data_IF_893407630755
#
_entry.id   IF_893407630755
#
_cell.length_a   1.000
_cell.length_b   1.000
_cell.length_c   1.000
_cell.angle_alpha   90.00
_cell.angle_beta   90.00
_cell.angle_gamma   90.00
#
_symmetry.space_group_name_H-M   'P 1'
#
loop_
_entity.id
_entity.type
_entity.pdbx_description
1 polymer ?
#
# COMPACT_ATOMS: atom_id res chain seq x y z
N UNK A 1 46.97 17.43 -56.71
CA UNK A 1 46.07 17.47 -55.08
C UNK A 1 45.45 18.35 -54.84
N UNK A 2 44.43 18.49 -56.01
CA UNK A 2 43.41 19.87 -54.99
C UNK A 2 42.00 19.87 -54.86
N UNK A 3 41.62 18.74 -54.85
CA UNK A 3 40.80 17.67 -54.91
C UNK A 3 40.31 17.03 -53.72
N UNK A 4 41.31 16.86 -52.76
CA UNK A 4 41.26 15.72 -51.76
C UNK A 4 40.40 16.35 -50.43
N UNK A 5 40.85 17.46 -50.18
CA UNK A 5 40.08 18.22 -49.25
C UNK A 5 38.91 18.21 -49.52
N UNK A 6 38.40 19.00 -50.48
CA UNK A 6 36.98 18.49 -50.76
C UNK A 6 36.19 16.96 -50.82
N UNK A 7 36.97 15.97 -51.16
CA UNK A 7 36.40 14.62 -51.13
C UNK A 7 36.39 14.36 -49.54
N UNK A 8 37.20 14.52 -49.01
CA UNK A 8 36.98 14.52 -47.59
C UNK A 8 36.38 14.84 -46.44
N UNK A 9 35.91 16.47 -47.13
CA UNK A 9 34.55 17.40 -46.40
C UNK A 9 33.20 16.77 -47.06
N UNK A 10 33.62 16.38 -47.86
CA UNK A 10 31.79 15.91 -48.59
C UNK A 10 31.75 14.39 -48.23
N UNK A 11 32.69 13.39 -47.89
CA UNK A 11 32.37 12.32 -47.15
C UNK A 11 31.93 12.66 -45.69
N UNK A 12 32.88 13.80 -45.07
CA UNK A 12 32.69 13.98 -43.66
C UNK A 12 31.18 14.68 -43.24
N UNK A 13 30.34 15.26 -44.23
CA UNK A 13 29.01 15.65 -44.43
C UNK A 13 28.30 14.70 -44.22
N UNK A 14 28.10 13.61 -45.14
CA UNK A 14 27.82 12.17 -45.68
C UNK A 14 27.61 11.71 -44.08
N UNK A 15 28.96 11.32 -43.64
CA UNK A 15 28.86 10.45 -42.22
C UNK A 15 28.36 11.27 -41.52
N UNK A 16 28.02 12.88 -40.75
CA UNK A 16 27.56 13.17 -40.12
C UNK A 16 25.65 13.20 -40.09
N UNK A 17 25.85 13.28 -41.48
CA UNK A 17 24.14 13.01 -41.67
C UNK A 17 23.56 11.89 -41.94
N UNK A 18 24.17 11.22 -41.88
CA UNK A 18 23.99 9.66 -41.18
C UNK A 18 23.55 9.05 -39.97
N UNK A 19 24.58 9.54 -39.18
CA UNK A 19 24.48 10.07 -37.33
C UNK A 19 23.41 10.58 -36.77
N UNK A 20 23.44 11.74 -37.47
CA UNK A 20 22.20 12.69 -37.00
C UNK A 20 20.74 12.15 -37.38
N UNK A 21 20.65 11.50 -38.53
CA UNK A 21 19.19 10.40 -38.73
C UNK A 21 19.24 9.26 -37.94
N UNK A 22 20.38 8.74 -37.38
CA UNK A 22 19.93 7.51 -36.85
C UNK A 22 19.87 8.18 -35.54
N UNK A 23 20.36 8.97 -35.08
CA UNK A 23 19.94 9.48 -33.46
C UNK A 23 18.73 10.23 -33.55
N UNK A 24 18.55 11.23 -34.65
CA UNK A 24 16.90 11.37 -34.92
C UNK A 24 15.88 10.43 -34.72
N UNK A 25 16.50 9.03 -35.16
CA UNK A 25 15.30 8.06 -35.52
C UNK A 25 15.15 7.42 -34.22
N UNK A 26 16.10 6.94 -33.48
CA UNK A 26 16.29 6.68 -31.45
C UNK A 26 15.78 7.57 -31.08
N UNK A 27 15.85 8.84 -31.07
CA UNK A 27 15.14 9.99 -30.32
C UNK A 27 13.68 10.30 -30.64
N UNK A 28 13.29 9.77 -31.80
CA UNK A 28 11.99 9.98 -31.94
C UNK A 28 11.14 8.56 -31.52
N UNK A 29 11.62 7.31 -31.36
CA UNK A 29 11.24 6.32 -30.45
C UNK A 29 11.55 6.26 -29.03
N UNK A 30 12.40 6.80 -28.73
CA UNK A 30 12.43 7.33 -27.51
C UNK A 30 11.08 8.08 -26.67
N UNK A 31 11.30 9.05 -27.52
CA UNK A 31 10.07 10.26 -27.20
C UNK A 31 8.66 9.57 -26.93
N UNK A 32 8.39 8.38 -28.39
CA UNK A 32 7.01 7.82 -28.42
C UNK A 32 6.65 6.86 -27.56
N UNK A 33 7.85 6.24 -26.76
CA UNK A 33 7.84 5.29 -25.58
C UNK A 33 7.46 6.29 -24.19
N UNK A 34 8.17 7.16 -24.28
CA UNK A 34 7.96 8.21 -22.98
C UNK A 34 6.50 8.47 -22.90
N UNK A 35 6.52 8.94 -24.12
CA UNK A 35 4.34 9.22 -24.01
C UNK A 35 3.80 8.50 -24.03
N UNK A 36 4.01 7.06 -24.40
CA UNK A 36 3.34 6.06 -23.87
C UNK A 36 3.17 5.67 -22.61
N UNK A 37 4.28 5.61 -21.65
CA UNK A 37 4.38 5.24 -20.26
C UNK A 37 3.80 6.70 -19.55
N UNK A 38 4.00 7.89 -20.20
CA UNK A 38 3.24 8.66 -19.26
C UNK A 38 1.76 8.93 -19.38
N UNK A 39 1.10 8.36 -20.54
CA UNK A 39 -0.54 7.49 -20.66
C UNK A 39 -0.69 6.77 -19.88
N UNK A 40 -0.25 5.63 -20.13
CA UNK A 40 -0.14 4.74 -19.17
C UNK A 40 -0.30 4.54 -17.89
N UNK A 41 0.55 5.55 -16.74
CA UNK A 41 0.70 5.93 -16.06
C UNK A 41 -0.23 7.26 -15.37
N UNK A 42 -1.00 7.65 -16.15
CA UNK A 42 -2.29 8.58 -16.10
C UNK A 42 -3.42 8.02 -15.69
N UNK A 43 -3.65 6.65 -16.67
CA UNK A 43 -4.47 5.65 -16.44
C UNK A 43 -4.72 4.95 -15.19
N UNK A 44 -3.25 4.55 -15.00
CA UNK A 44 -3.11 3.50 -13.76
C UNK A 44 -3.32 4.42 -12.42
N UNK A 45 -2.77 5.46 -12.51
CA UNK A 45 -3.05 7.36 -11.33
C UNK A 45 -4.79 7.29 -11.40
N UNK A 46 -5.20 7.21 -12.18
CA UNK A 46 -6.86 7.55 -12.24
C UNK A 46 -7.35 6.57 -11.66
N UNK A 47 -7.00 4.90 -12.07
CA UNK A 47 -7.64 4.28 -11.44
C UNK A 47 -7.08 3.65 -9.85
N UNK A 48 -5.97 3.82 -9.67
CA UNK A 48 -5.20 3.94 -8.19
C UNK A 48 -6.32 5.15 -7.61
N UNK A 49 -6.83 6.11 -8.06
CA UNK A 49 -7.39 7.55 -7.24
C UNK A 49 -8.81 6.59 -7.07
N UNK A 50 -9.76 6.35 -8.09
CA UNK A 50 -10.75 5.20 -7.85
C UNK A 50 -10.57 4.76 -7.35
N UNK A 51 -9.87 3.56 -6.41
CA UNK A 51 -9.60 2.78 -6.03
C UNK A 51 -9.45 2.68 -4.18
N UNK A 52 -8.62 4.27 -4.15
CA UNK A 52 -8.45 4.66 -3.19
C UNK A 52 -9.86 5.48 -2.25
N UNK A 53 -10.36 5.87 -3.43
CA UNK A 53 -11.54 6.46 -2.54
C UNK A 53 -12.75 5.43 -2.22
N UNK A 54 -13.15 4.00 -3.07
CA UNK A 54 -13.64 3.09 -2.77
C UNK A 54 -12.93 2.08 -1.43
N UNK A 55 -11.48 2.12 -1.00
CA UNK A 55 -11.37 1.60 0.23
C UNK A 55 -11.46 2.65 1.29
N UNK A 56 -11.33 3.99 1.23
CA UNK A 56 -11.37 4.88 2.32
C UNK A 56 -13.25 4.69 2.40
N UNK A 57 -14.45 4.57 1.66
CA UNK A 57 -15.34 4.42 1.65
C UNK A 57 -16.23 2.93 2.45
N UNK A 58 -15.52 1.90 2.20
CA UNK A 58 -15.33 0.83 3.21
C UNK A 58 -15.02 1.28 4.84
N UNK A 59 -13.64 1.80 4.70
CA UNK A 59 -13.37 2.16 6.21
C UNK A 59 -14.26 3.02 6.87
N UNK A 60 -14.72 3.68 6.36
CA UNK A 60 -15.77 4.44 7.22
C UNK A 60 -16.84 3.86 7.28
N UNK A 61 -17.38 2.89 6.25
CA UNK A 61 -18.84 2.00 6.43
C UNK A 61 -18.29 1.17 7.99
N UNK A 62 -16.84 0.67 8.13
CA UNK A 62 -17.11 -0.18 8.96
C UNK A 62 -16.95 0.53 10.12
N UNK A 63 -16.22 1.68 10.25
CA UNK A 63 -16.29 2.58 11.63
C UNK A 63 -17.38 2.90 11.99
N UNK A 64 -18.49 2.91 11.23
CA UNK A 64 -19.59 3.49 11.54
C UNK A 64 -20.68 2.26 11.88
N UNK A 65 -20.76 1.61 11.58
CA UNK A 65 -21.44 0.25 11.85
C UNK A 65 -21.09 -0.41 13.17
N UNK A 66 -20.19 -1.12 13.53
CA UNK A 66 -19.06 -1.43 14.62
C UNK A 66 -18.96 -0.33 15.33
N UNK A 67 -18.93 1.10 15.56
CA UNK A 67 -19.16 2.21 16.07
C UNK A 67 -17.34 2.14 16.66
N UNK A 68 -16.75 1.69 15.70
CA UNK A 68 -15.08 1.70 16.05
C UNK A 68 -14.70 3.13 16.30
N UNK A 69 -13.34 3.41 17.20
CA UNK A 69 -12.98 4.49 17.09
C UNK A 69 -11.86 4.62 15.72
N UNK A 70 -11.15 4.07 15.32
CA UNK A 70 -10.17 4.10 13.95
C UNK A 70 -10.12 2.52 13.48
N UNK A 71 -10.30 2.91 12.03
CA UNK A 71 -9.62 1.67 11.10
C UNK A 71 -9.30 1.97 10.26
N UNK A 72 -8.06 1.23 10.06
CA UNK A 72 -6.94 1.21 8.99
C UNK A 72 -6.46 -0.31 8.51
N UNK A 73 -5.74 -0.03 7.02
CA UNK A 73 -5.53 -1.15 6.63
C UNK A 73 -3.69 -1.39 7.12
N UNK A 74 -3.52 -1.89 7.36
CA UNK A 74 -1.76 -2.43 7.51
C UNK A 74 -1.25 -3.02 6.37
N UNK A 75 0.03 -2.84 5.52
CA UNK A 75 -0.08 -3.39 4.31
C UNK A 75 1.53 -3.90 4.53
N UNK A 76 1.89 -4.92 4.60
CA UNK A 76 3.50 -5.83 3.72
C UNK A 76 3.76 -5.18 2.63
N UNK A 77 5.25 -4.65 2.63
CA UNK A 77 6.04 -3.80 1.34
C UNK A 77 7.45 -4.11 2.04
N UNK A 78 7.92 -4.73 0.56
CA UNK A 78 9.53 -5.24 0.76
C UNK A 78 9.96 -3.30 0.42
N UNK A 79 11.08 -2.96 1.22
CA UNK A 79 11.56 -1.89 1.08
C UNK A 79 13.03 -2.05 0.67
N UNK A 80 13.79 -2.05 -0.89
CA UNK A 80 14.92 -2.66 -0.69
C UNK A 80 15.45 -4.28 -0.28
N UNK A 81 16.11 -4.38 0.48
CA UNK A 81 16.48 -5.88 1.31
C UNK A 81 16.21 -6.05 2.31
N UNK A 82 14.92 -4.79 3.37
CA UNK A 82 14.09 -4.99 3.80
C UNK A 82 12.45 -5.46 4.06
N UNK A 83 11.96 -5.82 4.61
CA UNK A 83 10.52 -5.97 4.78
C UNK A 83 9.96 -5.35 5.78
N UNK A 84 9.12 -4.43 5.16
CA UNK A 84 8.23 -3.24 6.25
C UNK A 84 7.07 -3.41 6.14
N UNK A 85 6.06 -3.32 7.07
CA UNK A 85 4.99 -2.69 7.35
C UNK A 85 4.50 -1.41 7.62
N UNK A 86 3.32 -0.95 6.91
CA UNK A 86 2.90 0.36 6.57
C UNK A 86 1.36 0.79 6.48
N UNK A 87 1.33 1.79 7.47
CA UNK A 87 -0.16 2.26 7.05
C UNK A 87 -0.56 2.78 5.70
N UNK A 88 -1.34 2.68 5.04
CA UNK A 88 -1.64 3.31 3.93
C UNK A 88 -3.33 4.11 3.92
N UNK A 89 -3.81 3.51 4.46
CA UNK A 89 -5.41 3.99 4.35
C UNK A 89 -5.74 3.94 6.10
N UNK A 90 -6.09 4.92 6.40
CA UNK A 90 -6.54 5.43 7.76
C UNK A 90 -8.07 5.87 7.69
N UNK A 91 -8.82 5.38 8.58
CA UNK A 91 -10.02 6.80 8.68
C UNK A 91 -10.45 6.40 9.96
N UNK A 92 -10.62 7.79 11.25
CA UNK A 92 -10.55 7.80 12.43
C UNK A 92 -11.65 8.76 12.86
N UNK A 93 -12.23 8.34 14.10
CA UNK A 93 -13.16 9.49 14.82
C UNK A 93 -12.60 10.87 15.00
N UNK A 94 -13.39 11.77 15.29
CA UNK A 94 -12.40 13.10 15.82
C UNK A 94 -12.08 13.28 16.73
N UNK A 95 -11.15 13.42 17.38
CA UNK A 95 -10.21 13.59 18.60
C UNK A 95 -9.63 12.32 19.07
N UNK A 96 -9.84 11.31 18.30
CA UNK A 96 -8.80 10.24 18.36
C UNK A 96 -7.23 10.11 17.75
N UNK A 97 -6.03 10.08 18.57
CA UNK A 97 -4.71 9.14 17.92
C UNK A 97 -4.69 8.93 16.22
N UNK A 98 -4.15 9.41 15.60
CA UNK A 98 -3.54 8.37 14.13
C UNK A 98 -2.56 7.21 14.74
N UNK A 99 -2.94 6.21 14.18
CA UNK A 99 -1.82 5.21 14.40
C UNK A 99 -1.00 4.86 13.05
N UNK A 100 -1.30 6.12 11.88
CA UNK A 100 -0.37 5.61 10.61
C UNK A 100 1.03 6.50 11.04
N UNK A 101 1.02 7.41 11.49
CA UNK A 101 2.48 8.13 11.70
C UNK A 101 3.80 7.37 12.56
N UNK A 102 2.68 6.26 13.44
CA UNK A 102 4.01 5.28 13.97
C UNK A 102 3.68 3.96 13.62
N UNK A 103 3.41 3.57 12.55
CA UNK A 103 3.81 2.26 12.00
C UNK A 103 4.34 2.27 10.35
N UNK A 104 4.54 3.69 10.12
CA UNK A 104 5.34 4.36 8.98
C UNK A 104 6.65 3.60 8.57
N UNK A 105 6.34 2.51 7.66
CA UNK A 105 7.88 1.74 7.12
C UNK A 105 8.85 1.27 8.68
N UNK A 106 7.79 0.34 8.97
CA UNK A 106 7.59 -0.31 10.53
C UNK A 106 8.79 -1.86 9.91
N UNK A 107 9.88 -2.03 10.41
CA UNK A 107 10.38 -3.35 10.44
C UNK A 107 10.04 -4.89 10.51
N UNK A 108 8.97 -5.23 9.97
CA UNK A 108 8.73 -6.82 10.36
C UNK A 108 9.03 -7.62 11.08
N UNK A 109 10.26 -6.88 11.35
CA UNK A 109 11.66 -7.92 12.18
C UNK A 109 11.56 -7.37 14.08
N UNK A 110 11.04 -6.03 13.98
CA UNK A 110 10.24 -5.83 15.21
C UNK A 110 9.37 -5.65 16.02
N UNK A 111 8.38 -6.67 15.30
CA UNK A 111 6.67 -7.48 15.01
C UNK A 111 7.01 -8.33 14.42
N UNK A 112 7.65 -9.20 14.56
CA UNK A 112 7.89 -10.56 13.79
C UNK A 112 6.84 -11.36 14.18
N UNK A 113 6.47 -11.74 15.99
CA UNK A 113 5.31 -12.53 16.15
C UNK A 113 4.06 -12.50 15.71
N UNK A 114 4.12 -11.18 16.05
CA UNK A 114 3.04 -10.62 15.69
C UNK A 114 2.11 -10.49 14.16
N UNK A 115 3.46 -9.86 13.04
CA UNK A 115 3.59 -10.45 11.41
C UNK A 115 3.35 -11.75 11.43
N UNK A 116 3.72 -12.62 11.90
CA UNK A 116 3.20 -13.99 11.72
C UNK A 116 2.09 -14.48 11.71
N UNK A 117 1.60 -13.79 13.47
CA UNK A 117 0.08 -14.27 13.58
C UNK A 117 -1.44 -13.43 12.52
N UNK A 118 -0.75 -12.35 11.82
CA UNK A 118 -1.32 -11.35 11.07
C UNK A 118 -1.57 -12.10 9.65
N UNK A 119 -0.30 -12.94 9.44
CA UNK A 119 -0.19 -14.07 8.33
C UNK A 119 -1.64 -15.23 8.27
N UNK A 120 -1.02 -15.81 9.29
CA UNK A 120 -2.25 -17.05 9.65
C UNK A 120 -3.13 -17.07 10.16
N UNK A 121 -3.93 -16.35 10.85
CA UNK A 121 -5.16 -16.07 11.31
C UNK A 121 -6.19 -15.18 10.64
N UNK A 122 -7.23 -15.70 9.52
CA UNK A 122 -7.76 -15.08 9.11
C UNK A 122 -8.90 -14.04 9.89
N UNK A 123 -8.94 -14.25 10.91
CA UNK A 123 -9.82 -13.21 11.85
C UNK A 123 -9.36 -13.15 13.36
N UNK A 124 -9.09 -12.45 14.08
CA UNK A 124 -8.44 -12.04 15.49
C UNK A 124 -9.36 -11.28 16.14
N UNK A 125 -9.66 -11.81 17.22
CA UNK A 125 -10.71 -10.79 18.00
C UNK A 125 -10.08 -10.11 19.29
N UNK A 126 -9.27 -9.35 19.59
CA UNK A 126 -8.38 -8.66 21.04
C UNK A 126 -9.36 -8.19 21.77
N UNK A 127 -9.68 -8.63 22.74
CA UNK A 127 -10.67 -7.62 23.84
C UNK A 127 -9.68 -7.24 24.84
N UNK A 128 -8.19 -8.17 24.78
CA UNK A 128 -7.28 -7.31 26.00
C UNK A 128 -5.89 -7.14 24.89
N UNK A 129 -5.55 -6.20 24.88
CA UNK A 129 -4.06 -6.29 24.54
C UNK A 129 -2.78 -6.54 25.57
N UNK A 130 -2.97 -6.13 26.73
CA UNK A 130 -2.35 -6.67 27.63
C UNK A 130 -1.86 -8.22 27.90
N UNK A 131 -3.00 -8.77 27.55
CA UNK A 131 -2.58 -10.05 27.71
C UNK A 131 -3.06 -10.93 26.67
N UNK A 132 -3.74 -10.50 25.62
CA UNK A 132 -3.16 -11.65 24.16
C UNK A 132 -2.59 -11.54 23.19
N UNK A 133 -2.10 -9.63 23.30
CA UNK A 133 -0.56 -10.07 22.43
C UNK A 133 0.43 -9.80 22.94
N UNK A 134 1.47 -11.12 22.12
CA UNK A 134 2.29 -11.22 22.67
C UNK A 134 3.55 -11.20 22.54
N UNK A 135 3.38 -10.16 21.18
CA UNK A 135 4.56 -9.39 20.82
C UNK A 135 5.01 -7.60 21.37
N UNK A 136 5.68 -7.62 22.50
CA UNK A 136 5.65 -6.20 23.48
C UNK A 136 5.98 -5.09 22.76
N UNK A 137 6.54 -5.05 21.02
CA UNK A 137 6.57 -4.02 20.84
C UNK A 137 5.06 -3.59 19.82
N UNK A 138 4.08 -4.33 19.10
CA UNK A 138 3.18 -4.28 18.85
C UNK A 138 2.12 -3.72 19.87
N UNK A 139 2.56 -4.70 21.23
CA UNK A 139 1.47 -4.35 22.17
C UNK A 139 1.55 -2.58 22.57
N UNK A 140 3.18 -2.57 22.54
CA UNK A 140 3.50 -0.79 22.93
C UNK A 140 3.23 0.27 22.21
N UNK A 141 2.97 -0.47 20.79
CA UNK A 141 2.16 0.67 19.89
C UNK A 141 0.59 0.51 20.03
N UNK A 142 0.01 -0.38 20.31
CA UNK A 142 -1.78 -0.09 20.25
C UNK A 142 -2.23 0.44 21.23
N UNK A 143 -1.20 -0.36 22.55
CA UNK A 143 -1.62 0.34 24.07
C UNK A 143 -1.09 1.96 24.17
N UNK A 144 -0.37 2.93 22.68
CA UNK A 144 0.04 3.97 23.42
C UNK A 144 -1.09 4.74 22.49
N UNK A 145 -1.56 4.40 21.89
CA UNK A 145 -2.61 4.92 20.77
C UNK A 145 -3.91 4.97 21.81
N UNK A 146 -4.48 4.23 22.64
CA UNK A 146 -4.87 3.98 23.82
C UNK A 146 -6.17 2.85 23.39
N UNK A 147 -5.62 1.72 22.63
CA UNK A 147 -6.32 0.88 22.08
C UNK A 147 -6.77 -0.20 23.00
N UNK A 148 -8.15 -0.18 23.52
CA UNK A 148 -8.43 -1.64 24.74
C UNK A 148 -8.60 -2.70 24.16
N UNK A 149 -9.50 -2.73 22.51
CA UNK A 149 -9.38 -3.56 22.10
C UNK A 149 -9.30 -3.29 20.67
N UNK A 150 -9.03 -4.48 19.47
CA UNK A 150 -9.15 -4.63 18.16
C UNK A 150 -9.44 -5.72 17.76
N UNK A 151 -10.21 -5.62 16.73
CA UNK A 151 -10.50 -6.65 15.72
C UNK A 151 -9.82 -6.28 14.09
N UNK A 152 -9.20 -7.69 14.27
CA UNK A 152 -8.22 -8.29 13.17
C UNK A 152 -8.99 -8.78 11.76
N UNK A 153 -8.96 -8.68 10.52
CA UNK A 153 -9.23 -8.92 9.43
C UNK A 153 -8.04 -9.33 8.55
N UNK A 154 -7.52 -10.35 8.10
CA UNK A 154 -6.61 -10.83 7.15
C UNK A 154 -7.37 -10.60 5.70
N UNK A 155 -6.42 -9.96 4.84
CA UNK A 155 -6.84 -9.61 3.55
C UNK A 155 -6.07 -10.25 2.63
N UNK A 156 -6.46 -10.71 1.38
CA UNK A 156 -5.83 -12.33 0.25
C UNK A 156 -6.00 -11.86 -0.56
N UNK A 157 -5.01 -11.97 -1.47
CA UNK A 157 -5.16 -11.60 -2.87
C UNK A 157 -5.69 -13.32 -3.51
N UNK A 158 -5.83 -13.23 -4.92
CA UNK A 158 -6.05 -14.47 -5.05
C UNK A 158 -5.12 -15.68 -4.99
N UNK A 159 -4.00 -15.50 -4.93
CA UNK A 159 -3.01 -16.76 -4.57
C UNK A 159 -3.10 -16.85 -2.72
N UNK A 160 -3.98 -16.51 -2.50
CA UNK A 160 -3.94 -16.39 -0.79
C UNK A 160 -2.67 -16.01 -0.22
N UNK A 161 -2.13 -15.14 -0.59
CA UNK A 161 -0.91 -14.39 -0.25
C UNK A 161 -1.49 -13.48 0.63
N UNK A 162 -0.77 -13.08 1.88
CA UNK A 162 -0.82 -11.46 2.57
C UNK A 162 -0.70 -10.57 1.94
N UNK A 163 -2.10 -9.75 1.55
CA UNK A 163 -1.67 -8.47 0.80
C UNK A 163 -1.77 -7.39 1.72
N UNK A 164 -2.22 -7.43 2.98
CA UNK A 164 -2.70 -6.52 4.46
C UNK A 164 -3.74 -6.89 5.47
N UNK A 165 -3.43 -6.11 6.27
CA UNK A 165 -5.18 -6.98 7.44
C UNK A 165 -5.82 -5.17 7.33
N UNK A 166 -7.20 -5.60 7.74
CA UNK A 166 -8.15 -4.07 8.15
C UNK A 166 -7.83 -4.63 9.80
N UNK A 167 -7.40 -3.53 10.30
CA UNK A 167 -7.38 -3.00 11.85
C UNK A 167 -8.60 -2.42 12.16
N UNK A 168 -9.60 -2.78 12.85
CA UNK A 168 -10.92 -2.27 13.74
C UNK A 168 -10.74 -2.26 15.35
N UNK A 169 -10.35 -0.50 15.79
CA UNK A 169 -9.73 -0.61 17.11
C UNK A 169 -11.11 0.64 17.60
N UNK A 170 -11.32 -0.04 18.91
CA UNK A 170 -11.91 0.59 19.98
C UNK A 170 -10.97 1.13 21.04
N UNK A 171 -10.82 2.23 21.72
CA UNK A 171 -10.43 2.94 22.41
C UNK A 171 -10.93 2.53 24.28
N UNK A 172 -12.42 2.86 23.75
CA UNK A 172 -12.61 2.00 25.60
C UNK A 172 -13.94 0.87 25.20
N UNK A 173 -13.78 0.06 26.31
CA UNK A 173 -14.17 -1.30 26.35
C UNK A 173 -15.88 -1.04 25.91
N UNK A 174 -16.06 -1.48 24.50
CA UNK A 174 -17.60 -1.96 24.11
C UNK A 174 -17.40 -3.29 24.00
N UNK A 175 -18.81 -3.45 24.60
CA UNK A 175 -19.53 -5.21 24.41
C UNK A 175 -19.58 -5.31 22.68
N UNK A 176 -18.90 -6.07 21.78
CA UNK A 176 -19.26 -5.98 20.69
C UNK A 176 -19.68 -7.82 20.01
N UNK A 177 -20.58 -7.66 19.38
CA UNK A 177 -20.58 -9.01 19.00
C UNK A 177 -19.72 -9.58 17.84
N UNK A 178 -19.05 -10.66 18.03
CA UNK A 178 -17.93 -10.97 17.10
C UNK A 178 -18.75 -11.59 16.09
N UNK A 179 -19.80 -12.64 16.06
CA UNK A 179 -20.52 -12.92 14.92
C UNK A 179 -20.87 -11.35 13.96
N UNK A 180 -21.20 -10.88 14.37
CA UNK A 180 -21.56 -9.36 13.46
C UNK A 180 -20.19 -8.64 12.78
N UNK A 181 -19.71 -8.41 13.94
CA UNK A 181 -18.10 -7.86 13.66
C UNK A 181 -17.72 -8.73 12.47
N UNK A 182 -17.75 -10.21 12.30
CA UNK A 182 -16.69 -11.01 11.60
C UNK A 182 -17.61 -10.61 10.14
N UNK A 183 -18.79 -10.79 10.15
CA UNK A 183 -19.54 -10.74 8.79
C UNK A 183 -19.35 -8.92 7.94
N UNK A 184 -19.63 -8.12 8.87
CA UNK A 184 -19.11 -6.74 8.03
C UNK A 184 -17.53 -6.71 7.94
N UNK A 185 -16.38 -7.12 8.66
CA UNK A 185 -15.42 -6.85 8.35
C UNK A 185 -14.88 -8.19 7.20
N UNK A 186 -15.81 -9.09 7.24
CA UNK A 186 -15.75 -10.38 5.88
C UNK A 186 -16.36 -9.83 4.68
N UNK A 187 -17.16 -8.86 4.70
CA UNK A 187 -18.22 -7.68 3.69
C UNK A 187 -17.04 -6.73 3.41
N UNK A 188 -16.31 -6.33 3.71
CA UNK A 188 -15.40 -5.08 3.28
C UNK A 188 -14.30 -5.64 3.05
N UNK A 189 -13.30 -7.05 3.72
CA UNK A 189 -12.72 -7.43 2.67
C UNK A 189 -12.60 -8.02 1.56
N UNK A 190 -13.55 -8.52 0.86
CA UNK A 190 -14.54 -9.32 -0.36
C UNK A 190 -14.17 -7.80 -1.28
N UNK A 191 -14.30 -6.70 -0.62
CA UNK A 191 -14.71 -5.42 -1.60
C UNK A 191 -13.55 -4.62 -1.91
N UNK A 192 -12.33 -4.73 -0.99
CA UNK A 192 -10.97 -4.22 -0.26
C UNK A 192 -9.97 -4.80 -1.15
N UNK A 193 -9.10 -6.00 -1.24
CA UNK A 193 -8.34 -7.08 -1.36
C UNK A 193 -8.29 -7.25 -2.32
N UNK A 194 -8.82 -7.04 -3.09
CA UNK A 194 -8.80 -7.15 -4.73
C UNK A 194 -8.68 -5.84 -5.44
N UNK A 195 -8.63 -4.56 -4.48
CA UNK A 195 -8.91 -3.08 -5.40
C UNK A 195 -7.57 -2.43 -4.45
N UNK A 196 -6.73 -3.19 -3.71
CA UNK A 196 -5.99 -2.30 -2.76
C UNK A 196 -4.74 -2.04 -3.49
N UNK A 197 -4.18 -1.06 -3.89
CA UNK A 197 -2.85 -0.82 -4.50
C UNK A 197 -2.19 -1.27 -3.62
N UNK A 198 -1.14 -1.77 -4.42
CA UNK A 198 0.22 -1.73 -3.59
C UNK A 198 0.83 -0.49 -2.87
N UNK A 199 1.75 -0.55 -1.87
CA UNK A 199 2.34 0.40 -1.07
C UNK A 199 3.56 0.65 -1.72
N UNK A 200 3.50 2.09 -1.91
CA UNK A 200 4.71 3.22 -2.62
C UNK A 200 4.66 4.21 -1.61
N UNK A 201 5.85 4.37 -1.38
CA UNK A 201 6.78 5.63 -0.62
C UNK A 201 6.69 6.88 -1.32
#
# INVERSE_FOLDING_TARGET
MEYLPEIISALAVIITAWFSYNQYAKNKLTDLKVEQMQRDNEVKRKRRSDNSALVHGELWEILHELKADRVYIVQPHPLGNESMVSIYFESKRKGVESMKPRIQNLKMCDVAKFCADLTKNLFMFITDIDNQVTDRYAKSLLSSCGTEQVIIKRLSDNSHDWVGSIFCEFTHGQKIDEAEARAILHEAAMNIQYILPAFID
#
